data_IF_609691397115
#
_entry.id   IF_609691397115
#
_cell.length_a   1.000
_cell.length_b   1.000
_cell.length_c   1.000
_cell.angle_alpha   90.00
_cell.angle_beta   90.00
_cell.angle_gamma   90.00
#
_symmetry.space_group_name_H-M   'P 1'
#
loop_
_entity.id
_entity.type
_entity.pdbx_description
1 polymer ?
#
# COMPACT_ATOMS: atom_id res chain seq x y z
N UNK A 1 9.15 9.96 17.77
CA UNK A 1 10.43 9.57 16.28
C UNK A 1 9.98 8.60 16.05
N UNK A 2 9.30 8.26 14.73
CA UNK A 2 9.02 6.75 14.66
C UNK A 2 10.22 6.04 14.38
N UNK A 3 10.77 4.77 14.86
CA UNK A 3 12.21 4.13 14.66
C UNK A 3 11.78 3.97 13.22
N UNK A 4 13.23 4.08 12.80
CA UNK A 4 13.57 4.01 11.18
C UNK A 4 13.87 1.96 11.03
N UNK A 5 12.98 1.29 10.09
CA UNK A 5 13.43 -0.16 9.62
C UNK A 5 14.35 -0.73 8.95
N UNK A 6 15.63 -1.13 9.37
CA UNK A 6 16.55 -0.81 8.94
C UNK A 6 16.45 -2.19 7.65
N UNK A 7 17.10 -2.28 6.63
CA UNK A 7 17.32 -2.67 5.84
C UNK A 7 15.29 -2.83 4.70
N UNK A 8 14.56 -2.02 5.05
CA UNK A 8 12.72 -2.25 4.63
C UNK A 8 12.95 -1.43 4.15
N UNK A 9 12.67 -0.61 2.63
CA UNK A 9 12.00 0.33 1.87
C UNK A 9 13.20 0.54 1.16
N UNK A 10 13.00 1.71 -0.07
CA UNK A 10 13.83 1.94 -1.25
C UNK A 10 12.84 2.62 -2.43
N UNK A 11 13.61 3.23 -3.48
CA UNK A 11 13.08 4.42 -4.04
C UNK A 11 12.69 2.85 -5.47
N UNK A 12 11.43 3.28 -5.70
CA UNK A 12 10.58 2.33 -6.89
C UNK A 12 9.85 3.46 -8.34
N UNK A 13 10.26 3.03 -9.14
CA UNK A 13 8.97 3.77 -9.85
C UNK A 13 8.32 2.81 -10.52
N UNK A 14 7.06 2.57 -10.86
CA UNK A 14 6.05 1.77 -12.28
C UNK A 14 5.05 2.78 -12.22
N UNK A 15 4.35 1.97 -13.30
CA UNK A 15 2.92 2.35 -14.51
C UNK A 15 2.25 2.41 -12.96
N UNK A 16 1.18 3.50 -13.29
CA UNK A 16 0.31 3.80 -12.18
C UNK A 16 -1.46 4.27 -12.73
N UNK A 17 -2.16 3.89 -11.85
CA UNK A 17 -3.72 4.38 -12.11
C UNK A 17 -4.23 5.66 -12.70
N UNK A 18 -3.19 6.55 -12.40
CA UNK A 18 -3.11 8.22 -12.95
C UNK A 18 -2.47 8.17 -15.09
N UNK A 19 -2.37 6.73 -15.60
CA UNK A 19 -1.83 7.20 -16.92
C UNK A 19 -0.92 7.04 -17.09
N UNK A 20 0.34 7.34 -15.36
CA UNK A 20 1.42 7.83 -16.12
C UNK A 20 2.47 6.70 -15.37
N UNK A 21 3.99 7.26 -15.32
CA UNK A 21 4.74 6.16 -14.42
C UNK A 21 4.81 7.48 -13.35
N UNK A 22 5.03 6.41 -11.92
CA UNK A 22 4.80 7.17 -10.49
C UNK A 22 6.10 6.57 -9.85
N UNK A 23 7.14 7.62 -9.52
CA UNK A 23 8.34 6.94 -8.89
C UNK A 23 7.55 7.60 -6.72
N UNK A 24 8.13 7.02 -6.25
CA UNK A 24 8.17 6.88 -4.62
C UNK A 24 8.76 8.83 -4.54
N UNK A 25 9.63 9.15 -5.17
CA UNK A 25 10.70 10.51 -4.70
C UNK A 25 9.65 11.38 -5.01
N UNK A 26 8.05 11.46 -6.02
CA UNK A 26 7.30 12.64 -6.27
C UNK A 26 6.93 12.73 -4.58
N UNK A 27 6.70 12.24 -3.94
CA UNK A 27 6.22 12.23 -2.67
C UNK A 27 7.03 12.17 -1.43
N UNK A 28 8.33 13.06 -2.19
CA UNK A 28 8.91 13.51 -0.87
C UNK A 28 8.34 14.68 -0.21
N UNK A 29 8.54 14.68 1.17
CA UNK A 29 7.35 15.90 2.14
C UNK A 29 6.01 15.44 2.17
N UNK A 30 6.06 14.00 1.89
CA UNK A 30 4.79 13.61 2.34
C UNK A 30 4.97 12.44 3.09
N UNK A 31 4.09 11.97 4.07
CA UNK A 31 4.01 10.74 4.90
C UNK A 31 3.07 9.66 3.87
N UNK A 32 3.97 8.88 3.33
CA UNK A 32 3.49 7.93 2.48
C UNK A 32 3.05 6.24 3.19
N UNK A 33 0.97 6.34 2.76
CA UNK A 33 1.27 4.83 3.90
C UNK A 33 1.00 3.83 2.22
N UNK A 34 1.91 2.91 2.31
CA UNK A 34 2.19 1.69 1.19
C UNK A 34 1.82 0.64 1.14
N UNK A 35 0.68 0.30 0.58
CA UNK A 35 -0.52 -1.18 0.80
C UNK A 35 0.08 -1.99 -0.74
N UNK A 36 0.36 -3.17 0.25
CA UNK A 36 0.54 -4.45 -1.39
C UNK A 36 -0.78 -5.22 -0.97
N UNK A 37 -1.42 -5.30 -2.09
CA UNK A 37 -2.64 -5.85 -2.17
C UNK A 37 -2.69 -6.76 -3.82
N UNK A 38 -4.25 -7.22 -3.68
CA UNK A 38 -4.61 -7.25 -4.97
C UNK A 38 -6.48 -7.16 -5.22
N UNK A 39 -7.16 -6.65 -6.42
CA UNK A 39 -8.42 -6.34 -6.26
C UNK A 39 -9.28 -7.77 -6.06
N UNK A 40 -8.91 -8.70 -6.71
CA UNK A 40 -9.34 -9.89 -6.38
C UNK A 40 -9.96 -10.30 -5.34
N UNK A 41 -9.27 -10.17 -4.10
CA UNK A 41 -9.35 -10.19 -2.84
C UNK A 41 -10.75 -9.65 -2.27
N UNK A 42 -11.34 -10.67 -1.76
CA UNK A 42 -12.52 -10.11 -1.58
C UNK A 42 -12.45 -10.47 0.00
N UNK A 43 -11.81 -9.94 0.88
CA UNK A 43 -11.90 -10.18 2.52
C UNK A 43 -11.01 -8.74 3.07
N UNK A 44 -9.72 -9.03 2.80
CA UNK A 44 -8.60 -8.14 3.68
C UNK A 44 -8.75 -6.71 3.33
N UNK A 45 -8.00 -6.91 1.58
CA UNK A 45 -7.72 -5.84 0.92
C UNK A 45 -9.07 -4.65 0.71
N UNK A 46 -10.14 -5.18 0.65
CA UNK A 46 -10.97 -4.13 0.60
C UNK A 46 -11.32 -3.55 2.19
N UNK A 47 -11.11 -4.37 3.13
CA UNK A 47 -11.39 -3.91 4.71
C UNK A 47 -10.44 -2.74 5.05
N UNK A 48 -8.93 -3.08 4.58
CA UNK A 48 -7.41 -2.36 4.70
C UNK A 48 -7.86 -1.40 3.99
N UNK A 49 -8.38 -1.36 2.91
CA UNK A 49 -8.48 0.34 1.80
C UNK A 49 -9.54 1.09 2.47
N UNK A 50 -10.89 0.65 3.13
CA UNK A 50 -11.59 1.05 4.10
C UNK A 50 -11.22 1.27 5.51
N UNK A 51 -9.99 1.35 5.99
CA UNK A 51 -9.51 1.49 6.89
C UNK A 51 -8.77 2.96 6.58
N UNK A 52 -8.17 2.79 5.23
CA UNK A 52 -7.02 4.41 4.99
C UNK A 52 -8.09 5.27 3.93
N UNK A 53 -9.38 4.78 3.99
CA UNK A 53 -10.41 5.76 3.76
C UNK A 53 -10.64 6.44 4.98
N UNK A 54 -11.25 5.82 5.99
CA UNK A 54 -11.51 6.31 7.53
C UNK A 54 -10.34 7.16 7.87
N UNK A 55 -8.61 7.04 8.08
CA UNK A 55 -8.08 7.69 8.02
C UNK A 55 -7.61 8.92 7.50
N UNK A 56 -7.79 8.73 6.24
CA UNK A 56 -7.53 9.84 5.33
C UNK A 56 -8.62 10.81 5.81
N UNK A 57 -9.88 10.45 6.05
CA UNK A 57 -11.31 11.28 6.53
C UNK A 57 -10.88 11.74 7.95
N UNK A 58 -10.68 11.11 9.04
CA UNK A 58 -9.54 11.43 10.32
C UNK A 58 -8.82 12.42 10.31
N UNK A 59 -7.80 12.27 9.40
CA UNK A 59 -6.59 13.16 9.25
C UNK A 59 -7.59 15.18 9.28
N UNK A 60 -8.65 15.26 8.42
CA UNK A 60 -9.57 15.98 7.67
C UNK A 60 -8.05 17.02 7.08
N UNK A 61 -7.65 18.36 7.05
CA UNK A 61 -6.90 19.17 6.44
C UNK A 61 -6.16 18.50 6.46
N UNK A 62 -5.18 17.92 7.17
CA UNK A 62 -4.04 17.19 7.65
C UNK A 62 -3.68 15.95 6.76
N UNK A 63 -5.18 15.48 5.81
CA UNK A 63 -4.61 14.55 4.60
C UNK A 63 -4.05 15.29 3.10
N UNK A 64 -3.56 16.39 3.29
CA UNK A 64 -3.01 17.17 2.30
C UNK A 64 -1.68 16.56 2.49
N UNK A 65 -0.77 16.17 3.45
CA UNK A 65 0.41 16.26 4.12
C UNK A 65 0.73 14.58 3.57
N UNK A 66 -0.50 13.73 3.21
CA UNK A 66 -0.22 12.06 2.99
C UNK A 66 -0.71 11.56 2.17
N UNK A 67 -0.25 10.74 1.15
CA UNK A 67 -0.46 9.79 0.10
C UNK A 67 -0.96 8.50 0.56
N UNK A 68 -1.27 7.74 -0.11
CA UNK A 68 -1.75 6.56 -0.10
C UNK A 68 -1.65 5.50 -1.22
N UNK A 69 -0.52 5.12 -1.39
CA UNK A 69 0.36 3.83 -2.57
C UNK A 69 -0.35 2.61 -2.32
N UNK A 70 -1.41 2.18 -3.20
CA UNK A 70 -1.36 0.44 -3.28
C UNK A 70 -0.46 -0.09 -4.63
N UNK A 71 0.06 -0.98 -4.25
CA UNK A 71 0.61 -1.63 -5.44
C UNK A 71 0.36 -3.37 -5.43
N UNK A 72 0.00 -3.25 -6.47
CA UNK A 72 -0.69 -4.90 -6.80
C UNK A 72 0.88 -5.52 -6.67
N UNK A 73 -0.13 -6.62 -6.52
CA UNK A 73 0.71 -8.03 -6.31
C UNK A 73 0.34 -9.41 -7.04
N UNK A 74 -0.81 -8.63 -8.03
CA UNK A 74 -1.28 -9.70 -9.05
C UNK A 74 -1.42 -8.67 -10.34
N UNK A 75 -0.25 -7.77 -11.00
CA UNK A 75 -0.47 -6.96 -12.08
C UNK A 75 -0.60 -7.95 -13.39
N UNK A 76 -0.89 -8.91 -13.85
CA UNK A 76 -1.58 -9.66 -14.70
C UNK A 76 -3.17 -9.17 -14.74
N UNK A 77 -3.79 -9.42 -13.55
CA UNK A 77 -5.29 -8.90 -13.98
C UNK A 77 -5.37 -7.74 -12.90
N UNK A 78 -4.89 -6.92 -12.59
CA UNK A 78 -4.51 -6.03 -12.05
C UNK A 78 -4.03 -5.00 -12.82
N UNK A 79 -3.94 -4.35 -13.96
CA UNK A 79 -3.58 -3.47 -14.97
C UNK A 79 -3.96 -2.49 -14.46
N UNK A 80 -3.10 -0.87 -14.87
CA UNK A 80 -3.25 0.70 -14.27
C UNK A 80 -5.11 0.91 -14.92
N UNK A 81 -5.75 0.32 -15.68
CA UNK A 81 -7.17 0.91 -15.92
C UNK A 81 -7.73 -0.30 -14.47
N UNK A 82 -7.83 -1.07 -14.37
CA UNK A 82 -8.42 -2.02 -13.28
C UNK A 82 -8.27 -1.12 -12.15
N UNK A 83 -7.05 -0.48 -11.65
CA UNK A 83 -6.84 0.20 -10.53
C UNK A 83 -7.29 1.59 -10.47
N UNK A 84 -7.65 1.83 -11.75
CA UNK A 84 -7.67 3.24 -11.88
C UNK A 84 -9.43 3.19 -11.75
N UNK A 85 -10.20 2.41 -11.98
CA UNK A 85 -11.83 2.05 -11.63
C UNK A 85 -11.77 2.37 -10.01
N UNK A 86 -10.94 0.65 -9.58
CA UNK A 86 -10.96 0.14 -8.27
C UNK A 86 -10.90 1.11 -7.19
N UNK A 87 -9.66 2.08 -6.81
CA UNK A 87 -9.46 2.48 -5.87
C UNK A 87 -10.30 3.63 -5.95
N UNK A 88 -11.04 4.49 -6.67
CA UNK A 88 -11.74 5.52 -6.24
C UNK A 88 -12.91 4.58 -5.59
N UNK A 89 -13.19 3.95 -5.77
CA UNK A 89 -14.58 3.68 -4.54
C UNK A 89 -14.31 3.73 -3.54
N UNK A 90 -12.83 3.81 -2.99
CA UNK A 90 -12.10 4.18 -1.44
C UNK A 90 -12.15 5.36 -1.03
N UNK A 91 -11.50 6.29 -1.96
CA UNK A 91 -10.68 7.49 -2.49
C UNK A 91 -9.95 7.87 -3.35
N UNK A 92 -10.42 9.26 -3.71
CA UNK A 92 -9.95 9.62 -5.29
C UNK A 92 -8.46 9.72 -5.23
N UNK A 93 -8.09 10.09 -4.66
CA UNK A 93 -6.75 10.40 -4.08
C UNK A 93 -5.62 9.49 -4.05
N UNK A 94 -6.21 8.12 -3.68
CA UNK A 94 -5.13 6.19 -3.43
C UNK A 94 -4.98 6.25 -5.16
N UNK A 95 -3.75 6.57 -5.13
CA UNK A 95 -3.18 5.75 -6.27
C UNK A 95 -2.30 4.85 -6.16
N UNK A 96 -2.79 3.61 -7.22
CA UNK A 96 -2.29 2.78 -7.78
C UNK A 96 -1.12 2.32 -8.77
N UNK A 97 -0.38 1.61 -8.31
CA UNK A 97 0.55 0.98 -8.86
C UNK A 97 0.57 -0.54 -9.57
N UNK A 98 0.98 -0.45 -10.51
CA UNK A 98 1.00 -1.66 -11.39
C UNK A 98 2.44 -1.93 -12.51
N UNK A 99 2.60 -3.17 -13.28
CA UNK A 99 3.68 -3.39 -14.22
C UNK A 99 4.17 -4.71 -14.53
N UNK A 100 4.82 -4.82 -14.49
CA UNK A 100 5.36 -6.44 -15.11
C UNK A 100 5.68 -7.10 -13.80
N UNK A 101 5.40 -8.61 -13.54
CA UNK A 101 5.27 -9.35 -13.06
C UNK A 101 6.91 -8.73 -12.10
N UNK A 102 8.29 -8.75 -13.31
CA UNK A 102 9.19 -8.73 -12.19
C UNK A 102 9.56 -7.28 -11.78
N UNK A 103 9.29 -6.17 -11.98
CA UNK A 103 8.84 -4.53 -11.80
C UNK A 103 8.01 -5.17 -9.83
N UNK A 104 6.77 -5.54 -9.90
CA UNK A 104 6.26 -5.45 -8.95
C UNK A 104 7.30 -6.44 -7.74
N UNK A 105 7.73 -7.67 -8.69
CA UNK A 105 8.73 -8.34 -7.58
C UNK A 105 9.95 -7.59 -6.84
N UNK A 106 10.66 -6.72 -7.86
CA UNK A 106 11.48 -5.97 -6.98
C UNK A 106 11.20 -5.03 -6.23
N UNK A 107 9.80 -4.24 -6.28
CA UNK A 107 9.39 -3.25 -5.38
C UNK A 107 9.04 -4.20 -4.11
N UNK A 108 8.24 -5.20 -3.90
CA UNK A 108 7.69 -5.97 -2.98
C UNK A 108 9.04 -6.47 -2.17
N UNK A 109 10.25 -6.58 -2.95
CA UNK A 109 11.86 -7.27 -2.28
C UNK A 109 12.09 -6.37 -1.53
N UNK A 110 12.02 -4.97 -2.07
CA UNK A 110 12.68 -3.40 -1.10
C UNK A 110 11.51 -3.65 -0.08
N UNK A 111 10.66 -4.17 0.17
CA UNK A 111 9.56 -4.26 1.42
C UNK A 111 9.61 -5.38 2.72
N UNK A 112 10.16 -6.48 1.64
CA UNK A 112 9.98 -7.66 2.33
C UNK A 112 8.74 -8.11 2.04
N UNK A 113 7.84 -7.77 1.08
CA UNK A 113 6.43 -7.87 1.00
C UNK A 113 6.78 -9.23 0.23
N UNK A 114 6.95 -10.53 0.76
CA UNK A 114 6.60 -11.76 0.32
C UNK A 114 4.94 -11.65 -0.45
N UNK A 115 4.91 -12.53 -1.46
CA UNK A 115 3.67 -12.89 -1.97
C UNK A 115 3.58 -14.09 -2.60
N UNK A 116 3.39 -15.24 -2.39
CA UNK A 116 2.88 -16.64 -3.31
C UNK A 116 1.79 -16.38 -3.49
N UNK A 117 1.76 -16.72 -4.77
CA UNK A 117 0.57 -17.58 -5.56
C UNK A 117 0.05 -19.21 -4.63
N UNK A 118 -1.05 -18.81 -4.60
CA UNK A 118 -1.44 -20.54 -3.91
C UNK A 118 -1.51 -21.05 -4.64
N UNK A 119 -1.27 -21.45 -5.94
CA UNK A 119 -1.34 -22.82 -6.60
C UNK A 119 -0.29 -24.59 -5.91
N UNK A 120 0.33 -23.83 -5.41
CA UNK A 120 1.19 -24.46 -5.11
C UNK A 120 1.13 -25.47 -4.02
N UNK A 121 0.31 -25.13 -3.20
CA UNK A 121 -0.14 -26.08 -2.48
C UNK A 121 -1.30 -27.03 -3.12
N UNK A 122 -1.17 -28.02 -3.26
CA UNK A 122 -1.74 -29.61 -3.31
C UNK A 122 -2.87 -29.38 -2.72
N UNK A 123 -3.76 -28.63 -2.10
CA UNK A 123 -4.83 -29.07 -1.42
C UNK A 123 -5.82 -30.50 -2.02
N UNK A 124 -5.15 -31.28 -1.61
CA UNK A 124 -5.84 -32.68 -1.67
C UNK A 124 -7.70 -32.62 -1.94
N UNK A 125 -8.30 -32.46 -2.62
CA UNK A 125 -9.52 -31.73 -2.17
C UNK A 125 -10.81 -33.09 -2.50
N UNK A 126 -10.38 -34.08 -1.25
CA UNK A 126 -11.56 -35.10 -1.75
C UNK A 126 -13.21 -35.05 -1.29
N UNK A 127 -13.23 -33.83 -1.04
CA UNK A 127 -14.29 -33.70 -0.69
C UNK A 127 -14.95 -32.39 -1.06
N UNK A 128 -14.97 -31.81 -2.36
CA UNK A 128 -16.16 -30.32 -2.73
C UNK A 128 -16.66 -30.56 -3.79
N UNK A 129 -17.31 -31.42 -4.66
CA UNK A 129 -17.92 -31.31 -6.30
C UNK A 129 -18.92 -29.96 -5.43
N UNK A 130 -19.10 -29.92 -5.84
CA UNK A 130 -20.28 -28.51 -6.77
C UNK A 130 -20.03 -26.93 -6.02
N UNK A 131 -19.09 -26.27 -7.25
CA UNK A 131 -19.13 -25.18 -7.97
C UNK A 131 -18.98 -24.66 -8.93
N UNK A 132 -19.24 -23.97 -9.81
CA UNK A 132 -18.43 -23.53 -11.33
C UNK A 132 -17.78 -22.04 -10.82
N UNK A 133 -17.56 -22.07 -9.69
CA UNK A 133 -17.08 -20.69 -9.26
C UNK A 133 -15.39 -20.82 -8.90
N UNK A 134 -15.06 -22.24 -9.12
CA UNK A 134 -13.80 -22.68 -8.45
C UNK A 134 -12.20 -22.26 -9.36
N UNK A 135 -12.87 -21.45 -10.13
CA UNK A 135 -11.79 -21.50 -11.39
C UNK A 135 -10.53 -19.88 -11.65
N UNK A 136 -11.12 -19.09 -10.10
CA UNK A 136 -10.57 -17.88 -9.93
C UNK A 136 -10.03 -17.07 -8.76
N UNK A 137 -10.49 -18.43 -7.90
CA UNK A 137 -9.59 -17.48 -6.52
C UNK A 137 -8.20 -18.48 -5.92
N UNK A 138 -7.56 -17.56 -6.52
CA UNK A 138 -6.39 -17.64 -5.80
C UNK A 138 -6.40 -16.79 -4.55
N UNK A 139 -5.50 -17.77 -3.74
CA UNK A 139 -5.03 -16.38 -2.50
C UNK A 139 -3.95 -16.37 -2.69
N UNK A 140 -3.76 -14.86 -2.72
CA UNK A 140 -1.97 -14.46 -2.63
C UNK A 140 -2.11 -14.47 -0.87
N UNK A 141 -0.73 -15.38 -0.58
CA UNK A 141 -0.20 -15.14 0.45
C UNK A 141 0.72 -14.04 0.96
N UNK A 142 0.03 -12.81 1.59
CA UNK A 142 0.79 -11.79 1.37
C UNK A 142 0.77 -10.87 2.85
N UNK A 143 1.95 -10.83 3.38
CA UNK A 143 1.70 -9.67 4.58
C UNK A 143 0.62 -8.79 4.63
N UNK A 144 -0.26 -8.36 5.33
CA UNK A 144 -1.52 -7.81 5.42
C UNK A 144 -0.72 -6.32 5.98
N UNK A 145 -0.10 -5.93 5.35
CA UNK A 145 0.72 -4.61 6.16
C UNK A 145 1.00 -3.63 5.33
N UNK A 146 0.74 -2.47 6.27
CA UNK A 146 0.85 -1.31 5.83
C UNK A 146 2.07 -0.55 6.52
N UNK A 147 3.08 -0.33 5.42
CA UNK A 147 4.17 0.40 5.78
C UNK A 147 3.74 2.03 5.44
N UNK A 148 4.31 2.79 6.62
CA UNK A 148 4.11 3.91 7.29
C UNK A 148 6.05 4.76 7.19
N UNK A 149 5.88 5.36 5.45
CA UNK A 149 7.14 5.89 5.02
C UNK A 149 7.11 7.37 5.46
N UNK A 150 8.40 8.00 6.14
CA UNK A 150 8.48 9.22 5.80
C UNK A 150 8.23 10.37 5.20
N UNK A 151 8.72 11.35 5.24
CA UNK A 151 9.37 12.37 4.32
C UNK A 151 9.76 12.86 3.50
N UNK A 152 11.15 11.69 3.88
CA UNK A 152 12.40 11.00 2.83
C UNK A 152 12.02 9.93 2.79
N UNK A 153 10.87 9.14 2.32
CA UNK A 153 10.52 7.67 1.96
C UNK A 153 11.13 6.30 3.04
N UNK A 154 11.36 6.99 4.01
CA UNK A 154 12.09 5.88 5.04
C UNK A 154 10.83 4.92 5.47
N UNK A 155 11.28 3.58 5.37
CA UNK A 155 10.14 3.29 6.44
C UNK A 155 10.31 3.07 7.93
N UNK A 156 9.47 3.92 8.53
CA UNK A 156 8.81 4.13 9.68
C UNK A 156 7.83 3.34 10.71
N UNK A 157 7.04 2.41 10.30
CA UNK A 157 6.20 2.24 11.09
C UNK A 157 5.48 0.73 10.37
N UNK A 158 4.81 -0.06 10.46
CA UNK A 158 4.29 -1.16 10.23
C UNK A 158 2.95 -1.14 10.63
N UNK A 159 1.90 -1.21 10.34
CA UNK A 159 0.89 -1.82 10.50
C UNK A 159 -0.16 -2.82 9.60
N UNK A 160 -0.98 -3.28 10.90
CA UNK A 160 -1.86 -4.45 9.93
C UNK A 160 -3.07 -4.36 9.84
N UNK A 161 -3.92 -5.26 8.85
CA UNK A 161 -5.69 -5.02 9.06
C UNK A 161 -5.73 -4.88 10.26
N UNK A 162 -5.51 -5.28 11.10
CA UNK A 162 -6.21 -5.50 13.03
C UNK A 162 -5.58 -4.21 13.85
N UNK A 163 -4.80 -3.37 13.24
CA UNK A 163 -4.20 -2.05 13.67
C UNK A 163 -6.04 -0.85 13.58
N UNK A 164 -6.14 0.15 14.63
CA UNK A 164 -7.19 0.64 14.99
C UNK A 164 -6.57 2.26 13.84
N UNK A 165 -7.76 2.51 13.41
CA UNK A 165 -7.40 4.29 12.36
C UNK A 165 -6.87 5.09 13.23
N UNK A 166 -7.56 4.61 14.41
CA UNK A 166 -6.75 5.90 15.76
C UNK A 166 -5.20 5.76 15.89
N UNK A 167 -4.90 4.34 16.32
CA UNK A 167 -3.17 4.30 15.89
C UNK A 167 -2.42 5.34 14.93
N UNK A 168 -3.16 4.24 13.75
CA UNK A 168 -2.46 4.67 12.51
C UNK A 168 -2.91 6.53 12.40
N UNK A 169 -3.76 6.90 12.72
CA UNK A 169 -4.16 8.60 12.62
C UNK A 169 -3.12 9.40 13.69
N UNK A 170 -2.70 8.60 14.68
CA UNK A 170 -1.23 9.17 16.07
C UNK A 170 -0.14 9.37 15.49
N UNK A 171 0.30 7.90 15.02
CA UNK A 171 1.28 8.51 14.13
C UNK A 171 1.72 8.95 13.10
N UNK A 172 0.50 8.83 12.33
CA UNK A 172 0.72 10.10 11.05
C UNK A 172 0.87 11.44 11.26
N UNK A 173 -0.02 11.77 12.44
CA UNK A 173 -0.12 12.55 12.61
C UNK A 173 1.65 13.09 13.25
N UNK A 174 2.12 12.55 14.09
CA UNK A 174 3.25 12.57 14.66
C UNK A 174 4.34 13.26 13.77
N UNK A 175 4.15 12.48 12.49
CA UNK A 175 5.51 11.91 11.43
C UNK A 175 4.99 13.69 10.64
N UNK A 176 3.66 14.32 10.57
CA UNK A 176 3.42 15.75 9.89
C UNK A 176 3.80 16.57 10.75
N UNK A 177 4.35 16.09 11.83
CA UNK A 177 4.50 17.44 13.11
C UNK A 177 6.03 17.30 13.13
N UNK A 178 6.97 16.54 12.89
CA UNK A 178 8.07 16.71 12.85
C UNK A 178 8.87 17.30 11.56
N UNK A 179 7.91 17.12 10.23
CA UNK A 179 8.16 17.57 9.23
C UNK A 179 8.33 19.06 9.41
N UNK A 180 7.33 19.61 10.12
CA UNK A 180 6.97 21.27 10.32
C UNK A 180 8.49 21.70 11.22
N UNK A 181 8.77 20.75 11.77
CA UNK A 181 9.55 21.26 12.88
C UNK A 181 11.01 21.50 12.44
N UNK A 182 11.34 20.26 11.24
CA UNK A 182 12.35 20.26 10.25
C UNK A 182 12.55 21.48 9.71
N UNK A 183 11.52 21.83 8.93
CA UNK A 183 11.80 22.66 8.02
C UNK A 183 11.19 24.27 8.18
N UNK A 184 11.22 24.45 9.86
CA UNK A 184 11.67 25.64 10.59
C UNK A 184 13.03 25.70 10.98
N UNK A 185 13.81 24.63 10.89
CA UNK A 185 15.11 24.80 11.86
C UNK A 185 16.54 24.93 10.96
N UNK A 186 16.26 24.83 9.37
CA UNK A 186 16.71 25.35 8.49
C UNK A 186 16.84 26.81 8.29
N UNK A 187 18.03 27.25 9.00
CA UNK A 187 18.12 28.90 9.18
C UNK A 187 19.17 29.19 7.52
N UNK A 188 19.18 28.65 6.53
CA UNK A 188 20.09 29.08 5.37
C UNK A 188 20.07 29.08 3.96
N UNK A 189 18.86 29.98 3.35
CA UNK A 189 19.30 30.38 1.98
C UNK A 189 18.96 31.91 1.73
#
# INVERSE_FOLDING_TARGET
>A
KLPILEGVGGDFAAPSSLGREVSLGEFRGKVVLLFFGYTSCQDVCPVTLAHLKDLVKLLGPAADAVQVLFVTVDPEVDTVEVLAKYLPQFDARFIGLSGTREQINQIAGLYLAEHHRSHDVEISTEHHRSKPYAEKSYLYTHAQQIYLLDAAGRAGGLYFSGSTVAEMGSAVRSLIAEQASDASDDPGS
#
